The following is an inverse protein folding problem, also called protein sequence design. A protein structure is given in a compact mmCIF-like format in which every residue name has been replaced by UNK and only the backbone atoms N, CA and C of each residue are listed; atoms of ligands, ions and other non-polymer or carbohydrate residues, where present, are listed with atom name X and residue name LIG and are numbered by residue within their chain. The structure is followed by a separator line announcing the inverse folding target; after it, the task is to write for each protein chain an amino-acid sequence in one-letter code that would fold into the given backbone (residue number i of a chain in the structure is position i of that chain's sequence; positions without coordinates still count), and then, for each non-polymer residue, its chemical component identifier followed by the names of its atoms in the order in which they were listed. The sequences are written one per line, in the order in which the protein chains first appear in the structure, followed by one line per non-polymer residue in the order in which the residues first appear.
data_IF_897963653157
#
_entry.id   IF_897963653157
#
_cell.length_a   1.000
_cell.length_b   1.000
_cell.length_c   1.000
_cell.angle_alpha   90.00
_cell.angle_beta   90.00
_cell.angle_gamma   90.00
#
_symmetry.space_group_name_H-M   'P 1'
#
loop_
_entity.id
_entity.type
_entity.pdbx_description
1 polymer ?
#
# COMPACT_ATOMS: atom_id res chain seq x y z
N UNK A 1 24.38 -16.24 9.64
CA UNK A 1 24.17 -15.75 10.33
C UNK A 1 25.05 -14.09 10.37
N UNK A 2 24.07 -13.37 9.60
CA UNK A 2 24.37 -12.01 9.25
C UNK A 2 25.01 -10.84 10.27
N UNK A 3 26.33 -10.69 10.58
CA UNK A 3 26.65 -9.75 11.85
C UNK A 3 26.03 -8.52 11.55
N UNK A 4 25.84 -8.09 12.65
CA UNK A 4 25.81 -6.43 12.94
C UNK A 4 26.84 -5.39 12.65
N UNK A 5 26.87 -5.03 11.74
CA UNK A 5 27.73 -3.84 10.99
C UNK A 5 27.38 -2.60 11.74
N UNK A 6 29.05 -2.02 12.39
CA UNK A 6 29.12 -1.37 13.10
C UNK A 6 28.59 0.04 12.27
N UNK A 7 28.00 0.97 12.62
CA UNK A 7 27.24 2.26 12.22
C UNK A 7 26.45 2.37 10.99
N UNK A 8 25.83 1.30 10.79
CA UNK A 8 24.95 0.56 9.46
C UNK A 8 23.16 0.84 10.24
N UNK A 9 22.54 1.97 9.91
CA UNK A 9 20.64 1.57 9.55
C UNK A 9 20.51 1.67 8.51
N UNK A 10 19.73 0.31 8.09
CA UNK A 10 18.61 0.32 6.62
C UNK A 10 17.47 1.50 7.06
N UNK A 11 17.11 2.03 6.37
CA UNK A 11 15.79 2.89 6.54
C UNK A 11 14.48 2.35 5.41
N UNK A 12 13.32 2.64 5.65
CA UNK A 12 12.30 1.91 4.83
C UNK A 12 12.25 0.51 4.71
N UNK A 13 12.97 0.04 4.93
CA UNK A 13 12.73 -1.38 4.55
C UNK A 13 13.37 -2.44 5.84
N UNK A 14 12.57 -3.93 6.33
CA UNK A 14 13.26 -4.82 7.31
C UNK A 14 14.33 -5.92 6.64
N UNK A 15 15.23 -5.60 6.50
CA UNK A 15 15.88 -7.14 5.89
C UNK A 15 15.96 -7.90 7.43
N UNK A 16 15.50 -9.28 7.74
CA UNK A 16 15.24 -10.01 8.54
C UNK A 16 16.85 -10.50 8.89
N UNK A 17 17.87 -10.47 8.36
CA UNK A 17 19.27 -10.82 8.93
C UNK A 17 19.86 -9.63 10.15
N UNK A 18 19.73 -8.37 9.08
CA UNK A 18 19.62 -7.32 9.90
C UNK A 18 18.93 -6.11 10.65
N UNK A 19 17.77 -7.32 11.17
CA UNK A 19 16.64 -6.65 11.68
C UNK A 19 16.45 -5.44 12.80
N UNK A 20 17.68 -5.79 13.49
CA UNK A 20 17.85 -4.80 14.75
C UNK A 20 18.45 -3.19 14.36
N UNK A 21 18.73 -3.30 13.11
CA UNK A 21 19.41 -2.14 12.56
C UNK A 21 18.68 -1.40 11.54
N UNK A 22 17.51 -1.94 11.43
CA UNK A 22 16.20 -1.33 10.42
C UNK A 22 15.14 -0.45 11.00
N UNK A 23 15.06 0.77 10.50
CA UNK A 23 13.91 1.64 10.90
C UNK A 23 12.67 1.08 9.89
N UNK A 24 11.60 0.66 10.38
CA UNK A 24 10.80 0.57 8.83
C UNK A 24 9.07 1.12 9.60
N UNK A 25 8.00 1.21 8.62
CA UNK A 25 7.03 1.36 8.91
C UNK A 25 5.62 0.08 9.00
N UNK A 26 5.12 0.01 9.48
CA UNK A 26 4.08 -1.01 9.31
C UNK A 26 2.98 -0.24 8.36
N UNK A 27 3.07 -1.28 7.32
CA UNK A 27 2.95 -0.57 5.54
C UNK A 27 1.42 -0.90 5.74
N UNK A 28 1.25 -2.23 6.41
CA UNK A 28 -0.24 -2.32 6.51
C UNK A 28 -0.77 -2.03 7.27
N UNK A 29 -0.63 -1.96 8.74
CA UNK A 29 -1.26 -0.39 9.50
C UNK A 29 -1.76 0.93 8.63
N UNK A 30 -0.06 1.29 8.43
CA UNK A 30 -1.03 2.37 7.22
C UNK A 30 -1.93 2.35 6.83
N UNK A 31 -1.66 1.83 5.78
CA UNK A 31 -2.96 1.55 4.74
C UNK A 31 -4.17 1.03 5.13
N UNK A 32 -4.08 0.58 6.07
CA UNK A 32 -5.45 0.44 7.29
C UNK A 32 -6.27 1.30 7.74
N UNK A 33 -5.16 1.99 8.09
CA UNK A 33 -5.85 3.41 8.42
C UNK A 33 -6.42 4.39 7.33
N UNK A 34 -5.26 4.80 6.24
CA UNK A 34 -5.93 5.50 5.42
C UNK A 34 -7.18 5.38 4.75
N UNK A 35 -7.15 3.52 4.37
CA UNK A 35 -8.20 2.59 4.06
C UNK A 35 -9.62 3.60 5.20
N UNK A 36 -9.36 2.95 6.53
CA UNK A 36 -10.58 3.30 7.21
C UNK A 36 -11.01 4.81 7.18
N UNK A 37 -9.98 6.05 7.18
CA UNK A 37 -10.13 6.72 6.95
C UNK A 37 -11.80 7.11 6.06
N UNK A 38 -11.15 7.06 4.91
CA UNK A 38 -11.92 6.98 3.89
C UNK A 38 -13.51 6.48 4.24
N UNK A 39 -13.71 4.91 4.13
CA UNK A 39 -14.77 4.33 5.07
C UNK A 39 -15.74 5.11 5.97
N UNK A 40 -14.94 5.97 6.91
CA UNK A 40 -15.56 6.69 8.26
C UNK A 40 -16.19 8.33 7.65
N UNK A 41 -15.84 8.93 6.39
CA UNK A 41 -15.98 9.76 5.65
C UNK A 41 -17.09 9.45 5.06
N UNK A 42 -17.52 7.71 4.69
CA UNK A 42 -18.52 7.64 3.75
C UNK A 42 -18.37 7.04 2.29
N UNK A 43 -17.01 6.92 2.47
CA UNK A 43 -16.44 6.37 0.99
C UNK A 43 -17.09 4.64 0.93
N UNK A 44 -17.24 4.17 -0.09
CA UNK A 44 -17.48 2.57 -0.08
C UNK A 44 -17.01 2.35 -1.58
N UNK A 45 -16.61 2.81 -2.46
CA UNK A 45 -16.31 2.48 -3.41
C UNK A 45 -14.63 2.81 -3.14
N UNK A 46 -13.95 2.41 -3.49
CA UNK A 46 -12.58 2.98 -3.16
C UNK A 46 -11.01 1.79 -3.64
N UNK A 47 -10.63 2.49 -4.57
CA UNK A 47 -9.70 2.46 -5.69
C UNK A 47 -8.52 1.60 -4.89
N UNK A 48 -7.66 1.23 -5.28
CA UNK A 48 -6.36 1.01 -4.44
C UNK A 48 -5.63 1.13 -6.20
N UNK A 49 -3.94 2.09 -6.09
CA UNK A 49 -3.15 1.54 -6.74
C UNK A 49 -1.98 1.30 -6.44
N UNK A 50 -1.41 0.35 -6.64
CA UNK A 50 -0.01 -0.32 -6.49
C UNK A 50 0.93 -0.06 -7.71
N UNK A 51 2.43 -0.35 -7.23
CA UNK A 51 3.55 -0.60 -8.23
C UNK A 51 3.59 -1.79 -8.56
N UNK A 52 4.06 -2.38 -9.78
CA UNK A 52 4.20 -3.97 -10.38
C UNK A 52 5.50 -4.95 -9.64
N UNK A 53 5.80 -3.93 -8.82
CA UNK A 53 7.67 -4.95 -8.13
C UNK A 53 7.23 -5.28 -7.22
N UNK A 54 7.67 -7.00 -7.18
CA UNK A 54 7.65 -7.66 -6.15
C UNK A 54 8.32 -7.57 -4.68
N UNK A 55 7.64 -6.74 -3.53
CA UNK A 55 8.70 -6.14 -2.36
C UNK A 55 7.23 -6.54 -1.03
N UNK A 56 7.82 -6.70 -0.22
CA UNK A 56 7.71 -7.09 0.76
C UNK A 56 6.55 -6.35 1.32
N UNK A 57 6.61 -5.23 1.28
CA UNK A 57 5.69 -3.92 1.67
C UNK A 57 4.78 -3.99 0.67
N UNK A 58 4.41 -4.33 -1.03
CA UNK A 58 3.35 -4.29 -1.46
C UNK A 58 2.00 -5.40 -0.92
N UNK A 59 2.60 -6.58 -0.13
CA UNK A 59 2.08 -7.53 0.19
C UNK A 59 1.22 -6.82 1.52
N UNK A 60 1.76 -6.26 2.23
CA UNK A 60 1.21 -5.36 3.86
C UNK A 60 0.71 -4.34 3.21
N UNK A 61 0.74 -3.74 2.31
CA UNK A 61 -0.03 -2.38 2.10
C UNK A 61 -1.16 -2.72 1.52
N UNK A 62 -1.45 -3.97 0.87
CA UNK A 62 -2.49 -4.38 0.31
C UNK A 62 -3.59 -5.34 1.29
N UNK A 63 -2.41 -6.09 2.35
CA UNK A 63 -3.60 -6.47 3.15
C UNK A 63 -4.30 -5.58 4.04
N UNK A 64 -3.48 -4.62 4.66
CA UNK A 64 -3.94 -3.24 4.94
C UNK A 64 -5.20 -2.48 4.77
N UNK A 65 -5.39 -3.00 3.12
CA UNK A 65 -6.34 -2.17 2.42
C UNK A 65 -7.75 -3.46 2.37
N UNK A 66 -7.36 -4.53 2.55
CA UNK A 66 -8.44 -5.36 2.77
C UNK A 66 -9.06 -5.51 3.78
N UNK A 67 -8.07 -5.52 4.49
CA UNK A 67 -9.12 -6.14 6.30
C UNK A 67 -9.70 -4.54 6.58
N UNK A 68 -9.45 -3.14 5.99
CA UNK A 68 -9.97 -1.98 6.20
C UNK A 68 -11.04 -2.33 5.53
N UNK A 69 -11.65 -2.73 4.50
CA UNK A 69 -12.75 -3.20 4.05
C UNK A 69 -13.43 -4.05 4.31
N UNK A 70 -13.23 -5.01 4.44
CA UNK A 70 -13.42 -6.35 5.40
C UNK A 70 -14.16 -6.24 6.61
N UNK A 71 -13.59 -5.59 7.57
CA UNK A 71 -14.18 -4.99 8.62
C UNK A 71 -15.96 -4.33 8.59
N UNK A 72 -16.06 -3.49 7.29
CA UNK A 72 -17.32 -2.82 7.00
C UNK A 72 -18.24 -3.98 6.13
N UNK A 73 -17.58 -5.05 5.68
CA UNK A 73 -18.19 -6.20 4.78
C UNK A 73 -18.44 -5.95 3.31
N UNK A 74 -17.25 -5.05 3.09
CA UNK A 74 -17.04 -4.60 1.40
C UNK A 74 -15.79 -5.39 0.84
N UNK A 75 -16.51 -6.31 -0.51
CA UNK A 75 -15.73 -6.89 -1.03
C UNK A 75 -14.43 -5.82 -1.93
N UNK A 76 -13.55 -6.66 -2.21
CA UNK A 76 -12.27 -6.13 -2.90
C UNK A 76 -13.13 -6.35 -4.56
N UNK A 77 -12.86 -5.07 -5.02
CA UNK A 77 -13.52 -5.32 -6.39
C UNK A 77 -11.77 -5.31 -7.38
N UNK A 78 -11.62 -6.40 -8.24
CA UNK A 78 -10.35 -6.36 -8.80
C UNK A 78 -10.53 -5.34 -10.12
N UNK A 79 -11.22 -4.60 -10.75
CA UNK A 79 -11.09 -4.03 -11.49
C UNK A 79 -10.71 -2.44 -11.19
N UNK A 80 -10.90 -2.44 -9.28
CA UNK A 80 -10.68 -0.87 -8.95
C UNK A 80 -9.00 -1.30 -8.27
N UNK A 81 -8.48 -1.96 -8.60
CA UNK A 81 -7.07 -2.32 -8.41
C UNK A 81 -6.01 -2.30 -9.80
N UNK A 82 -5.09 -0.99 -9.92
CA UNK A 82 -4.04 -1.23 -10.41
C UNK A 82 -2.83 -1.10 -10.18
N UNK A 83 -1.77 -2.28 -10.52
CA UNK A 83 -0.54 -2.19 -10.49
C UNK A 83 0.10 -1.33 -12.08
N UNK A 84 1.05 -0.68 -11.50
CA UNK A 84 1.59 0.09 -12.40
C UNK A 84 3.32 -0.16 -12.39
N UNK A 85 3.80 0.39 -13.77
CA UNK A 85 5.41 0.73 -13.07
C UNK A 85 5.15 1.75 -11.71
N UNK A 86 6.43 1.65 -11.49
CA UNK A 86 7.33 2.72 -10.09
C UNK A 86 7.37 4.16 -11.22
N UNK A 87 7.09 4.92 -10.62
CA UNK A 87 7.11 6.54 -11.22
C UNK A 87 5.64 7.39 -11.51
N UNK A 88 5.90 8.22 -10.85
CA UNK A 88 4.58 9.60 -11.14
C UNK A 88 3.93 9.48 -12.55
N UNK A 89 4.22 9.76 -13.35
CA UNK A 89 3.70 9.41 -14.58
C UNK A 89 2.16 8.09 -14.51
N UNK A 90 3.04 6.76 -14.38
CA UNK A 90 2.24 5.34 -13.94
C UNK A 90 1.14 5.96 -13.19
N UNK A 91 1.43 6.45 -12.01
CA UNK A 91 0.06 6.70 -10.66
C UNK A 91 -0.65 7.36 -11.39
N UNK A 92 -0.44 8.78 -12.20
CA UNK A 92 -1.38 9.74 -13.20
C UNK A 92 -2.21 9.15 -13.26
N UNK A 93 -1.32 8.14 -14.91
CA UNK A 93 -2.60 7.72 -15.42
C UNK A 93 -3.32 6.30 -15.13
N UNK A 94 -3.05 5.73 -13.65
CA UNK A 94 -3.52 5.33 -13.18
C UNK A 94 -4.76 5.80 -12.58
N UNK A 95 -4.61 6.95 -11.63
CA UNK A 95 -5.39 7.58 -10.93
C UNK A 95 -6.52 8.05 -11.91
N UNK A 96 -5.88 8.42 -13.39
CA UNK A 96 -6.82 9.28 -13.93
C UNK A 96 -7.98 7.82 -15.08
N UNK A 97 -7.50 6.59 -14.86
CA UNK A 97 -8.46 5.64 -15.37
C UNK A 97 -9.39 5.47 -14.50
N UNK A 98 -8.86 5.55 -13.21
CA UNK A 98 -9.97 4.96 -12.10
C UNK A 98 -10.83 6.30 -11.84
N UNK A 99 -10.68 7.28 -11.88
CA UNK A 99 -11.40 8.61 -11.66
C UNK A 99 -12.24 8.49 -13.07
N UNK A 100 -12.38 8.35 -14.42
CA UNK A 100 -12.75 8.05 -15.54
C UNK A 100 -13.96 7.04 -15.16
N UNK A 101 -14.07 5.76 -14.45
CA UNK A 101 -14.44 4.72 -14.43
C UNK A 101 -15.29 5.42 -12.63
N UNK A 102 -15.07 6.84 -12.31
CA UNK A 102 -16.08 7.21 -11.43
C UNK A 102 -15.52 7.10 -9.80
N UNK A 103 -14.41 6.39 -9.63
CA UNK A 103 -14.26 5.71 -8.20
C UNK A 103 -13.07 6.66 -7.07
N UNK A 104 -13.53 6.84 -5.94
CA UNK A 104 -12.66 7.35 -4.91
C UNK A 104 -11.42 6.36 -5.09
N UNK A 105 -10.10 7.24 -5.11
CA UNK A 105 -8.89 6.67 -5.10
C UNK A 105 -7.88 6.51 -4.17
N UNK A 106 -7.57 5.81 -3.26
CA UNK A 106 -6.29 5.52 -2.47
C UNK A 106 -4.95 5.36 -3.25
N UNK A 107 -4.11 6.31 -3.18
CA UNK A 107 -3.06 5.83 -4.27
C UNK A 107 -1.84 5.40 -2.60
N UNK A 108 -1.28 4.29 -2.78
CA UNK A 108 -0.47 3.91 -2.04
C UNK A 108 1.06 4.10 -1.77
N UNK A 109 1.68 4.97 -3.29
CA UNK A 109 2.78 5.35 -3.25
C UNK A 109 3.81 5.14 -4.14
N UNK A 110 3.27 5.44 -5.60
CA UNK A 110 4.01 4.59 -7.04
C UNK A 110 5.34 5.54 -7.20
#
# INVERSE_FOLDING_TARGET
MGEKLPGLVLVNRCVKDIAPQCVWLDNAQGTYLATKHLIEHGHRDIAYISCEMALDDKAARFEGYQRALQEVGIAVNPDWVEEVPFGEQSGAIAATNLLNKGLPVIDCGV
#
